data_IF_184520471981
#
_entry.id   IF_184520471981
#
_cell.length_a   1.000
_cell.length_b   1.000
_cell.length_c   1.000
_cell.angle_alpha   90.00
_cell.angle_beta   90.00
_cell.angle_gamma   90.00
#
_symmetry.space_group_name_H-M   'P 1'
#
loop_
_entity.id
_entity.type
_entity.pdbx_description
1 polymer ?
#
# COMPACT_ATOMS: atom_id res chain seq x y z
N UNK A 1 13.68 -2.51 24.25
CA UNK A 1 13.02 -1.54 23.20
C UNK A 1 11.67 -2.63 22.82
N UNK A 2 10.55 -2.20 22.96
CA UNK A 2 9.12 -2.76 22.55
C UNK A 2 8.41 -2.68 21.11
N UNK A 3 9.23 -2.17 20.43
CA UNK A 3 9.33 -1.95 18.76
C UNK A 3 9.49 -2.75 18.15
N UNK A 4 8.60 -3.49 17.47
CA UNK A 4 8.45 -4.65 15.92
C UNK A 4 8.38 -3.66 14.85
N UNK A 5 9.48 -3.66 13.91
CA UNK A 5 9.42 -2.83 12.78
C UNK A 5 8.94 -3.98 11.69
N UNK A 6 7.67 -3.70 10.48
CA UNK A 6 7.03 -4.63 9.65
C UNK A 6 7.10 -4.11 8.56
N UNK A 7 7.00 -4.74 7.40
CA UNK A 7 7.40 -4.22 6.35
C UNK A 7 6.83 -5.59 4.82
N UNK A 8 6.69 -4.91 4.05
CA UNK A 8 5.83 -6.25 3.12
C UNK A 8 6.60 -5.17 1.69
N UNK A 9 6.85 -6.27 0.79
CA UNK A 9 7.17 -6.50 -0.54
C UNK A 9 5.57 -6.60 -1.40
N UNK A 10 4.87 -6.25 -0.85
CA UNK A 10 3.69 -6.63 -2.23
C UNK A 10 3.29 -5.05 -2.24
N UNK A 11 3.42 -4.51 -2.47
CA UNK A 11 3.41 -2.38 -2.67
C UNK A 11 4.93 -2.00 -3.05
N UNK A 12 6.00 -2.37 -2.44
CA UNK A 12 7.23 -1.72 -3.65
C UNK A 12 8.29 -2.79 -4.82
N UNK A 13 7.64 -4.26 -4.30
CA UNK A 13 8.00 -4.62 -5.50
C UNK A 13 6.86 -5.99 -6.22
N UNK A 14 6.12 -6.96 -5.52
CA UNK A 14 5.31 -8.20 -6.09
C UNK A 14 4.39 -8.22 -5.25
N UNK A 15 3.64 -8.07 -5.71
CA UNK A 15 1.79 -8.14 -4.70
C UNK A 15 1.91 -9.63 -4.80
N UNK A 16 1.99 -10.23 -5.87
CA UNK A 16 1.46 -11.88 -5.80
C UNK A 16 2.70 -12.82 -4.84
N UNK A 17 3.70 -12.22 -4.29
CA UNK A 17 4.86 -13.23 -3.82
C UNK A 17 4.26 -13.39 -2.49
N UNK A 18 3.22 -12.24 -1.87
CA UNK A 18 2.79 -12.14 -0.64
C UNK A 18 3.70 -12.43 0.56
N UNK A 19 4.93 -11.67 0.58
CA UNK A 19 6.42 -11.48 1.37
C UNK A 19 6.22 -10.01 1.95
N UNK A 20 6.23 -10.47 3.10
CA UNK A 20 6.93 -9.69 4.34
C UNK A 20 7.84 -9.72 4.91
N UNK A 21 8.22 -9.25 6.16
CA UNK A 21 9.10 -9.08 6.90
C UNK A 21 8.69 -8.60 8.60
N UNK A 22 9.79 -9.05 9.43
CA UNK A 22 9.31 -8.04 10.76
C UNK A 22 11.25 -8.36 10.95
N UNK A 23 11.42 -6.97 12.10
CA UNK A 23 12.35 -7.08 12.75
C UNK A 23 12.54 -7.15 13.83
N UNK A 24 12.43 -8.14 14.81
CA UNK A 24 11.83 -8.49 16.07
C UNK A 24 12.37 -8.39 16.99
N UNK A 25 13.76 -8.09 16.93
CA UNK A 25 15.16 -7.77 17.81
C UNK A 25 14.84 -8.99 19.10
N UNK A 26 14.74 -8.93 20.27
CA UNK A 26 14.50 -10.04 21.22
C UNK A 26 12.94 -10.86 21.09
N UNK A 27 12.22 -10.20 20.51
CA UNK A 27 11.05 -11.21 20.12
C UNK A 27 11.03 -12.43 18.44
N UNK A 28 11.86 -12.19 18.13
CA UNK A 28 11.87 -12.77 17.12
C UNK A 28 11.22 -14.47 17.33
N UNK A 29 12.13 -15.30 18.78
CA UNK A 29 11.61 -16.56 18.49
C UNK A 29 10.39 -16.59 18.75
N UNK A 30 9.47 -15.82 19.53
CA UNK A 30 8.54 -15.50 19.59
C UNK A 30 7.25 -15.43 18.35
N UNK A 31 8.00 -14.38 17.47
CA UNK A 31 6.95 -14.10 16.42
C UNK A 31 7.44 -15.40 15.84
N UNK A 32 8.26 -15.64 15.28
CA UNK A 32 8.41 -17.22 14.46
C UNK A 32 7.19 -18.54 14.83
N UNK A 33 7.67 -18.40 16.43
CA UNK A 33 6.49 -19.30 16.69
C UNK A 33 5.26 -19.10 16.32
N UNK A 34 4.47 -17.81 16.67
CA UNK A 34 3.27 -17.11 16.14
C UNK A 34 2.78 -17.87 14.56
N UNK A 35 4.14 -17.45 14.10
CA UNK A 35 3.94 -17.45 12.39
C UNK A 35 4.18 -18.79 12.12
N UNK A 36 4.57 -19.78 12.87
CA UNK A 36 4.19 -21.32 12.47
C UNK A 36 3.11 -21.80 13.05
N UNK A 37 2.13 -21.26 13.63
CA UNK A 37 0.97 -21.75 13.90
C UNK A 37 0.30 -21.07 13.66
N UNK A 38 0.35 -19.52 12.87
CA UNK A 38 -1.17 -19.08 11.79
C UNK A 38 -0.83 -19.37 10.36
N UNK A 39 0.53 -19.45 9.91
CA UNK A 39 1.00 -19.67 8.31
C UNK A 39 1.72 -20.94 7.82
N UNK A 40 1.93 -21.74 9.21
CA UNK A 40 3.36 -22.77 8.69
C UNK A 40 4.39 -22.19 8.18
N UNK A 41 4.41 -21.45 6.86
CA UNK A 41 5.39 -21.16 6.45
C UNK A 41 5.42 -20.30 5.05
N UNK A 42 6.18 -19.53 4.98
CA UNK A 42 6.04 -18.40 3.72
C UNK A 42 6.50 -19.53 2.68
N UNK A 43 6.18 -19.19 1.30
CA UNK A 43 6.77 -19.75 -0.02
C UNK A 43 7.87 -19.60 -0.10
N UNK A 44 8.80 -21.02 0.16
CA UNK A 44 10.28 -21.22 -0.15
C UNK A 44 10.64 -20.30 -1.78
N UNK A 45 9.87 -21.17 -2.91
CA UNK A 45 10.30 -20.72 -3.98
C UNK A 45 10.70 -18.95 -4.34
N UNK A 46 9.48 -18.22 -3.75
CA UNK A 46 9.72 -16.79 -3.53
C UNK A 46 10.13 -16.37 -2.56
N UNK A 47 10.55 -16.88 -1.93
CA UNK A 47 12.08 -16.31 -1.01
C UNK A 47 13.22 -16.27 -1.89
N UNK A 48 13.58 -17.27 -2.31
CA UNK A 48 15.01 -17.62 -2.94
C UNK A 48 14.69 -16.73 -4.14
N UNK A 49 13.09 -16.39 -5.31
CA UNK A 49 13.57 -15.26 -6.22
C UNK A 49 13.89 -14.09 -5.47
N UNK A 50 13.25 -13.61 -4.30
CA UNK A 50 13.58 -12.35 -3.62
C UNK A 50 15.15 -12.33 -3.29
N UNK A 51 15.73 -13.18 -2.77
CA UNK A 51 16.86 -12.94 -2.12
C UNK A 51 17.87 -12.87 -3.10
N UNK A 52 17.40 -13.51 -4.64
CA UNK A 52 18.40 -13.07 -5.86
C UNK A 52 18.49 -11.88 -6.32
N UNK A 53 16.74 -11.52 -6.15
CA UNK A 53 16.36 -9.93 -7.06
C UNK A 53 17.41 -9.03 -6.15
N UNK A 54 17.37 -9.13 -4.57
CA UNK A 54 17.83 -8.30 -3.75
C UNK A 54 19.14 -8.26 -4.07
N UNK A 55 19.65 -9.07 -4.10
CA UNK A 55 21.42 -9.12 -3.84
C UNK A 55 22.03 -8.80 -5.19
N UNK A 56 21.24 -8.13 -6.23
CA UNK A 56 21.29 -7.67 -7.40
C UNK A 56 21.12 -5.93 -6.74
N UNK A 57 21.98 -4.63 -7.08
CA UNK A 57 22.05 -3.87 -7.10
C UNK A 57 20.78 -2.92 -7.86
N UNK A 58 19.52 -3.99 -7.93
CA UNK A 58 18.58 -3.27 -8.91
C UNK A 58 17.29 -2.65 -7.96
N UNK A 59 17.28 -3.13 -6.94
CA UNK A 59 16.56 -3.21 -6.08
C UNK A 59 15.97 -1.49 -5.55
N UNK A 60 16.80 -1.04 -5.25
CA UNK A 60 17.27 0.60 -5.07
C UNK A 60 16.74 1.46 -6.42
N UNK A 61 17.18 1.13 -7.81
CA UNK A 61 17.14 1.76 -8.85
C UNK A 61 15.72 1.79 -9.04
N UNK A 62 14.74 0.41 -8.86
CA UNK A 62 13.79 0.13 -8.84
C UNK A 62 12.91 1.22 -7.96
N UNK A 63 13.15 1.18 -6.46
CA UNK A 63 12.61 1.95 -5.85
C UNK A 63 12.33 3.38 -5.99
N UNK A 64 13.89 4.25 -6.68
CA UNK A 64 13.82 5.34 -6.61
C UNK A 64 12.87 5.72 -8.08
N UNK A 65 12.83 4.64 -9.13
CA UNK A 65 11.51 4.96 -10.31
C UNK A 65 10.23 4.38 -9.94
N UNK A 66 10.09 4.09 -9.36
CA UNK A 66 8.75 3.72 -8.49
C UNK A 66 7.99 4.87 -7.89
N UNK A 67 8.39 5.57 -6.65
CA UNK A 67 8.87 6.91 -6.14
C UNK A 67 8.49 7.74 -7.03
N UNK A 68 9.28 8.54 -8.28
CA UNK A 68 9.04 9.31 -8.85
C UNK A 68 8.12 9.28 -9.81
N UNK A 69 7.67 7.75 -10.51
CA UNK A 69 6.21 7.47 -11.43
C UNK A 69 5.10 7.75 -9.82
N UNK A 70 5.06 7.50 -8.98
CA UNK A 70 3.91 7.34 -8.13
C UNK A 70 4.03 9.03 -7.74
N UNK A 71 4.56 9.74 -7.94
CA UNK A 71 4.54 11.16 -7.52
C UNK A 71 3.91 11.93 -8.27
N UNK A 72 4.36 11.65 -10.06
CA UNK A 72 4.08 12.05 -11.13
C UNK A 72 2.07 11.48 -11.22
N UNK A 73 1.54 10.32 -11.03
CA UNK A 73 0.84 10.37 -10.66
C UNK A 73 -0.13 10.67 -10.22
N UNK A 74 0.72 10.89 -8.96
CA UNK A 74 -0.61 11.58 -7.83
C UNK A 74 -0.70 12.77 -7.99
N UNK A 75 0.13 13.50 -8.57
CA UNK A 75 0.28 15.01 -9.07
C UNK A 75 -1.00 15.00 -10.16
N UNK A 76 -1.17 14.22 -10.61
CA UNK A 76 -1.87 14.30 -11.97
C UNK A 76 -3.23 14.13 -11.72
N UNK A 77 -3.76 13.24 -10.73
CA UNK A 77 -4.77 12.82 -9.97
C UNK A 77 -5.37 13.66 -9.07
N UNK A 78 -4.21 14.32 -8.54
CA UNK A 78 -4.58 15.64 -7.50
C UNK A 78 -5.16 16.88 -8.22
N UNK A 79 -4.22 17.25 -9.50
CA UNK A 79 -4.82 17.86 -10.14
C UNK A 79 -6.24 18.08 -11.08
N UNK A 80 -6.35 17.41 -11.40
CA UNK A 80 -7.44 16.73 -12.20
C UNK A 80 -8.94 16.43 -11.18
N UNK A 81 -8.55 15.95 -9.72
CA UNK A 81 -9.74 15.98 -9.18
C UNK A 81 -9.96 17.36 -7.89
N UNK A 82 -9.04 18.29 -8.82
CA UNK A 82 -9.30 19.39 -8.08
C UNK A 82 -10.27 20.28 -8.95
N UNK A 83 -9.90 20.06 -10.42
CA UNK A 83 -10.58 20.58 -11.38
C UNK A 83 -12.05 19.99 -11.55
N UNK A 84 -12.44 18.79 -10.83
CA UNK A 84 -13.66 17.95 -11.32
C UNK A 84 -14.70 17.77 -9.88
N UNK A 85 -13.79 18.06 -8.94
CA UNK A 85 -14.82 18.13 -7.57
C UNK A 85 -15.26 19.10 -7.08
N UNK A 86 -16.49 19.08 -6.41
CA UNK A 86 -17.28 20.31 -5.23
C UNK A 86 -16.22 20.96 -4.52
N UNK A 87 -16.26 22.22 -4.47
CA UNK A 87 -15.63 23.01 -3.64
C UNK A 87 -15.69 22.41 -2.28
N UNK A 88 -16.67 21.81 -1.40
CA UNK A 88 -17.52 21.17 0.11
C UNK A 88 -16.54 20.17 -0.08
N UNK A 89 -15.59 19.35 -0.97
CA UNK A 89 -14.96 18.19 -1.30
C UNK A 89 -13.29 18.27 -1.16
N UNK A 90 -12.86 17.49 0.47
CA UNK A 90 -11.18 18.32 0.57
C UNK A 90 -10.71 16.32 0.08
N UNK A 91 -9.60 17.30 -0.92
CA UNK A 91 -8.56 16.15 -1.73
C UNK A 91 -7.21 16.43 -0.31
N UNK A 92 -6.61 15.69 0.04
CA UNK A 92 -5.80 15.09 0.86
C UNK A 92 -4.65 14.64 0.43
N UNK A 93 -3.61 16.39 0.39
CA UNK A 93 -2.12 15.80 -0.54
C UNK A 93 -1.65 15.23 0.48
N UNK A 94 -0.81 14.05 -0.16
CA UNK A 94 0.32 13.64 0.56
C UNK A 94 1.66 12.91 -0.47
N UNK A 95 2.80 13.09 0.42
CA UNK A 95 3.94 12.92 -0.80
C UNK A 95 4.20 11.73 -0.75
N UNK A 96 3.83 10.84 0.29
CA UNK A 96 4.16 9.67 0.06
C UNK A 96 3.01 8.62 -0.06
N UNK A 97 3.03 7.25 -0.16
CA UNK A 97 2.22 6.28 -0.34
C UNK A 97 1.83 5.91 -1.68
N UNK A 98 0.65 5.29 -1.83
CA UNK A 98 -0.04 4.84 -3.24
C UNK A 98 -1.42 5.64 -3.18
N UNK A 99 -2.10 6.13 -1.96
CA UNK A 99 -3.76 6.35 -2.17
C UNK A 99 -3.55 8.08 -1.92
N UNK A 100 -4.75 8.56 -2.13
CA UNK A 100 -5.08 9.46 -1.61
C UNK A 100 -6.10 9.53 -0.87
N UNK A 101 -6.54 10.51 0.17
CA UNK A 101 -7.44 10.69 0.75
C UNK A 101 -8.75 11.75 -0.11
N UNK A 102 -10.26 11.04 0.21
CA UNK A 102 -10.88 12.43 -0.32
C UNK A 102 -12.05 12.55 0.97
N UNK A 103 -11.87 13.69 1.08
CA UNK A 103 -12.65 13.62 2.33
C UNK A 103 -14.31 14.30 2.02
N UNK A 104 -15.42 13.71 1.78
CA UNK A 104 -16.55 14.18 1.32
C UNK A 104 -17.39 14.90 2.72
N UNK A 105 -18.37 15.90 2.22
CA UNK A 105 -18.84 16.54 2.75
C UNK A 105 -20.09 15.84 4.17
N UNK A 106 -20.65 16.18 4.90
CA UNK A 106 -21.28 15.99 5.89
C UNK A 106 -22.53 15.21 5.79
N UNK A 107 -22.68 14.04 5.74
CA UNK A 107 -24.14 13.76 5.61
C UNK A 107 -24.15 12.33 3.67
N UNK A 108 -23.11 12.74 3.94
CA UNK A 108 -22.46 11.83 2.14
C UNK A 108 -21.99 10.59 2.42
N UNK A 109 -22.90 9.79 1.55
CA UNK A 109 -22.36 8.55 1.86
C UNK A 109 -21.31 7.55 0.89
N UNK A 110 -20.35 7.79 1.19
CA UNK A 110 -19.14 7.08 0.40
C UNK A 110 -19.09 5.53 0.05
N UNK A 111 -19.92 4.95 0.67
CA UNK A 111 -20.16 3.58 0.11
C UNK A 111 -21.25 3.74 -1.24
N UNK A 112 -22.31 4.43 -1.07
CA UNK A 112 -23.18 4.95 -2.30
C UNK A 112 -22.01 5.00 -3.19
N UNK A 113 -21.53 6.51 -3.14
CA UNK A 113 -20.60 6.87 -4.09
C UNK A 113 -19.42 5.48 -5.18
N UNK A 114 -18.96 4.58 -3.44
CA UNK A 114 -18.36 4.00 -3.97
C UNK A 114 -18.74 2.81 -5.07
N UNK A 115 -20.56 2.23 -4.77
CA UNK A 115 -21.21 1.46 -5.82
C UNK A 115 -21.39 2.30 -6.90
N UNK A 116 -21.46 3.67 -7.23
CA UNK A 116 -22.12 4.55 -8.02
C UNK A 116 -20.82 4.58 -9.57
N UNK A 117 -19.75 5.17 -8.39
CA UNK A 117 -18.08 4.80 -9.09
C UNK A 117 -17.73 3.49 -10.20
N UNK A 118 -18.15 2.49 -9.38
CA UNK A 118 -17.89 1.09 -9.54
C UNK A 118 -18.70 0.60 -11.17
N UNK A 119 -20.18 1.16 -11.16
CA UNK A 119 -21.21 1.27 -12.04
C UNK A 119 -20.09 1.74 -13.39
N UNK A 120 -19.16 2.99 -13.33
CA UNK A 120 -18.57 4.09 -14.40
C UNK A 120 -17.26 3.05 -14.28
N UNK A 121 -16.84 1.78 -14.18
CA UNK A 121 -15.95 1.23 -13.81
C UNK A 121 -14.74 2.01 -13.10
N UNK A 122 -14.58 2.94 -12.14
CA UNK A 122 -13.76 3.31 -11.53
C UNK A 122 -14.28 2.67 -9.85
N UNK A 123 -12.59 2.02 -9.39
CA UNK A 123 -12.33 1.55 -8.07
C UNK A 123 -12.06 2.51 -7.27
N UNK A 124 -13.21 2.55 -6.17
CA UNK A 124 -12.62 3.47 -4.79
C UNK A 124 -13.28 2.62 -4.14
N UNK A 125 -12.36 2.91 -2.98
CA UNK A 125 -12.60 2.50 -1.62
C UNK A 125 -13.45 3.62 -0.09
N UNK A 126 -14.44 2.89 0.31
CA UNK A 126 -14.99 3.42 1.00
C UNK A 126 -13.98 3.86 2.48
N UNK A 127 -14.20 4.93 3.18
CA UNK A 127 -13.60 5.28 4.54
C UNK A 127 -13.65 4.16 5.53
N UNK A 128 -14.94 3.81 5.48
CA UNK A 128 -15.52 2.71 6.76
C UNK A 128 -14.92 1.51 6.51
N UNK A 129 -14.09 1.15 5.14
CA UNK A 129 -13.53 0.05 5.16
C UNK A 129 -12.01 0.19 6.29
N UNK A 130 -11.54 1.15 6.50
CA UNK A 130 -10.11 1.02 7.40
C UNK A 130 -10.57 1.43 8.82
#
# INVERSE_FOLDING_TARGET
EMTLHCSSFSKCLVPGFRIGWVAAGKQARRIQQLQLMSTLSTSSPMQLALVDYLSTKRYDAHLRRLRRQLAERKQQAWQALLRHLPPEVIVHHSDSGYFMWIELPEGADASALSARALASHISIAPGKMF
#
